data_IF_957935824901
#
_entry.id   IF_957935824901
#
_cell.length_a   1.000
_cell.length_b   1.000
_cell.length_c   1.000
_cell.angle_alpha   90.00
_cell.angle_beta   90.00
_cell.angle_gamma   90.00
#
_symmetry.space_group_name_H-M   'P 1'
#
loop_
_entity.id
_entity.type
_entity.pdbx_description
1 polymer ?
#
# COMPACT_ATOMS: atom_id res chain seq x y z
N UNK A 1 -1.17 12.62 -4.19
CA UNK A 1 -1.83 12.25 -3.77
C UNK A 1 -3.34 13.28 -4.16
N UNK A 2 -3.39 14.19 -4.30
CA UNK A 2 -4.20 15.19 -5.08
C UNK A 2 -5.73 14.78 -6.03
N UNK A 3 -4.44 14.28 -7.09
CA UNK A 3 -5.35 13.68 -8.52
C UNK A 3 -6.05 12.20 -8.11
N UNK A 4 -5.70 11.69 -7.38
CA UNK A 4 -6.07 10.23 -7.22
C UNK A 4 -7.22 10.50 -6.12
N UNK A 5 -7.39 11.26 -5.08
CA UNK A 5 -8.57 12.09 -4.02
C UNK A 5 -9.17 12.28 -4.72
N UNK A 6 -9.13 13.35 -5.50
CA UNK A 6 -10.08 14.11 -6.72
C UNK A 6 -10.75 12.83 -7.25
N UNK A 7 -10.09 11.82 -8.29
CA UNK A 7 -10.75 10.95 -8.58
C UNK A 7 -11.84 10.25 -8.05
N UNK A 8 -11.45 9.48 -6.70
CA UNK A 8 -12.03 9.01 -6.02
C UNK A 8 -13.55 10.13 -5.61
N UNK A 9 -13.15 11.51 -5.36
CA UNK A 9 -14.00 11.94 -4.80
C UNK A 9 -14.95 12.36 -5.89
N UNK A 10 -14.43 12.42 -6.97
CA UNK A 10 -15.51 12.60 -8.53
C UNK A 10 -16.26 11.05 -8.56
N UNK A 11 -15.96 10.31 -8.67
CA UNK A 11 -16.80 8.99 -8.82
C UNK A 11 -17.92 8.81 -7.74
N UNK A 12 -17.75 9.25 -6.45
CA UNK A 12 -18.94 9.31 -5.49
C UNK A 12 -19.71 10.04 -5.56
N UNK A 13 -19.13 11.11 -6.35
CA UNK A 13 -20.05 12.42 -6.72
C UNK A 13 -21.00 11.64 -7.85
N UNK A 14 -20.64 11.30 -8.70
CA UNK A 14 -21.33 10.50 -10.05
C UNK A 14 -22.95 9.66 -9.64
N UNK A 15 -22.62 9.15 -8.66
CA UNK A 15 -23.24 8.34 -7.23
C UNK A 15 -24.35 9.54 -6.79
N UNK A 16 -24.33 10.31 -6.34
CA UNK A 16 -24.57 11.17 -5.46
C UNK A 16 -23.81 11.25 -4.25
N UNK A 17 -23.43 10.34 -3.82
CA UNK A 17 -22.53 10.05 -2.90
C UNK A 17 -21.71 10.65 -2.11
N UNK A 18 -21.06 11.43 -2.53
CA UNK A 18 -19.91 12.47 -2.35
C UNK A 18 -19.73 12.78 -0.51
N UNK A 19 -21.42 13.19 -0.28
CA UNK A 19 -20.87 13.42 0.89
C UNK A 19 -20.45 12.67 2.32
N UNK A 20 -20.42 11.23 1.67
CA UNK A 20 -19.47 10.25 2.67
C UNK A 20 -18.02 10.35 2.51
N UNK A 21 -17.72 11.16 1.60
CA UNK A 21 -16.07 11.50 1.05
C UNK A 21 -15.82 12.94 2.08
N UNK A 22 -16.88 13.65 2.61
CA UNK A 22 -16.32 14.75 3.48
C UNK A 22 -15.44 14.70 4.72
N UNK A 23 -14.44 15.10 4.60
CA UNK A 23 -13.45 14.95 5.66
C UNK A 23 -12.78 13.72 6.16
N UNK A 24 -13.11 12.57 4.84
CA UNK A 24 -13.13 11.27 5.02
C UNK A 24 -11.57 11.18 4.45
N UNK A 25 -10.96 10.70 5.19
CA UNK A 25 -9.25 9.77 4.86
C UNK A 25 -9.38 8.93 3.04
N UNK A 26 -9.26 9.51 2.04
CA UNK A 26 -8.77 8.80 1.37
C UNK A 26 -7.42 8.30 0.18
N UNK A 27 -6.75 8.37 1.24
CA UNK A 27 -5.58 7.62 0.54
C UNK A 27 -4.27 8.53 1.56
N UNK A 28 -2.97 7.70 1.70
CA UNK A 28 -2.10 8.41 2.64
C UNK A 28 -0.87 8.69 1.82
N UNK A 29 -0.20 9.26 2.61
CA UNK A 29 1.23 9.71 1.85
C UNK A 29 2.15 9.82 2.78
N UNK A 30 3.80 8.67 2.59
CA UNK A 30 4.62 8.87 3.23
C UNK A 30 5.75 9.40 2.72
N UNK A 31 6.31 10.49 3.36
CA UNK A 31 7.46 11.32 2.87
C UNK A 31 9.14 10.95 3.66
N UNK A 32 10.22 10.66 3.33
CA UNK A 32 11.04 10.25 4.62
C UNK A 32 12.39 11.20 3.68
N UNK A 33 13.44 11.03 5.13
CA UNK A 33 14.88 11.64 4.48
C UNK A 33 15.83 10.54 5.31
N UNK A 34 16.84 10.89 5.71
CA UNK A 34 17.71 9.89 5.99
C UNK A 34 17.58 10.20 7.43
N UNK A 35 16.63 10.66 7.89
CA UNK A 35 16.48 10.61 9.57
C UNK A 35 14.90 10.30 10.30
N UNK A 36 14.13 11.06 9.10
CA UNK A 36 12.55 11.35 9.41
C UNK A 36 11.85 10.93 8.64
N UNK A 37 10.89 10.10 9.30
CA UNK A 37 9.53 9.47 8.41
C UNK A 37 8.30 10.86 9.17
N UNK A 38 7.67 10.74 7.52
CA UNK A 38 6.17 12.22 8.04
C UNK A 38 4.80 11.20 7.14
N UNK A 39 4.21 11.05 8.07
CA UNK A 39 2.98 10.47 7.10
C UNK A 39 1.49 11.06 6.93
N UNK A 40 0.71 11.49 6.01
CA UNK A 40 -0.33 12.19 5.85
C UNK A 40 -1.20 11.14 5.44
N UNK A 41 -2.32 11.35 5.90
CA UNK A 41 -3.69 11.39 5.72
C UNK A 41 -4.27 12.53 4.31
N UNK A 42 -4.67 11.95 3.25
CA UNK A 42 -5.56 13.25 2.22
C UNK A 42 -7.08 13.12 2.04
N UNK A 43 -8.15 14.29 2.26
CA UNK A 43 -9.21 14.07 2.20
C UNK A 43 -9.40 15.72 1.57
N UNK A 44 -10.93 15.16 0.87
CA UNK A 44 -11.66 16.12 0.20
C UNK A 44 -12.34 17.27 1.59
N UNK A 45 -12.87 18.09 1.13
CA UNK A 45 -13.62 19.33 2.18
C UNK A 45 -14.97 19.93 1.31
N UNK A 46 -15.97 19.71 1.47
CA UNK A 46 -17.04 20.25 0.43
C UNK A 46 -17.52 21.03 1.20
N UNK A 47 -17.65 22.71 0.45
CA UNK A 47 -17.70 23.50 0.76
C UNK A 47 -19.40 24.32 -0.06
N UNK A 48 -20.72 23.69 0.05
CA UNK A 48 -21.44 23.90 -1.73
C UNK A 48 -21.26 23.43 -2.12
N UNK A 49 -21.07 23.84 -3.65
CA UNK A 49 -20.68 23.17 -4.70
C UNK A 49 -18.76 23.20 -5.20
N UNK A 50 -18.31 23.80 -4.48
CA UNK A 50 -16.63 23.97 -4.45
C UNK A 50 -16.18 22.70 -3.50
N UNK A 51 -15.42 21.84 -3.99
CA UNK A 51 -14.59 20.76 -3.76
C UNK A 51 -12.85 21.01 -3.11
N UNK A 52 -12.48 21.37 -2.06
CA UNK A 52 -11.10 21.25 -1.93
C UNK A 52 -10.32 20.32 -1.55
N UNK A 53 -8.75 19.75 -1.57
CA UNK A 53 -8.21 19.13 -1.02
C UNK A 53 -7.19 19.13 -0.46
N UNK A 54 -6.77 18.52 0.83
CA UNK A 54 -5.98 19.09 2.07
C UNK A 54 -5.65 17.68 2.14
N UNK A 55 -4.39 18.09 2.71
CA UNK A 55 -3.62 16.91 3.90
C UNK A 55 -3.06 16.79 5.17
N UNK A 56 -3.88 16.40 6.25
CA UNK A 56 -3.63 16.24 7.84
C UNK A 56 -1.77 15.64 7.59
N UNK A 57 -1.11 15.95 8.37
CA UNK A 57 0.06 15.08 9.37
C UNK A 57 -1.04 13.98 10.64
N UNK A 58 -0.28 13.27 10.34
CA UNK A 58 -0.59 11.64 11.25
C UNK A 58 0.08 11.47 11.94
N UNK A 59 1.61 11.66 11.31
CA UNK A 59 2.68 11.44 12.76
C UNK A 59 3.75 12.02 11.86
N UNK A 60 4.67 11.89 12.27
CA UNK A 60 6.27 12.65 12.15
C UNK A 60 7.11 12.23 12.90
N UNK A 61 8.23 11.66 12.77
CA UNK A 61 9.01 10.73 13.96
C UNK A 61 10.69 10.49 13.41
N UNK A 62 11.51 10.47 14.14
CA UNK A 62 12.94 10.57 14.13
C UNK A 62 13.09 8.33 14.05
N UNK A 63 13.40 8.24 12.90
CA UNK A 63 13.77 6.65 12.95
C UNK A 63 15.08 5.84 13.59
N UNK A 64 15.73 7.01 13.90
CA UNK A 64 17.62 6.52 14.08
C UNK A 64 17.34 7.16 15.60
N UNK A 65 16.58 8.02 16.22
CA UNK A 65 16.32 8.45 17.88
C UNK A 65 16.13 7.13 18.37
N UNK A 66 16.75 7.12 20.03
CA UNK A 66 16.17 6.25 21.15
C UNK A 66 16.99 4.57 20.61
N UNK A 67 18.10 4.37 19.91
CA UNK A 67 18.04 3.10 19.19
C UNK A 67 17.33 2.61 18.68
N UNK A 68 16.69 3.68 17.83
CA UNK A 68 15.90 2.75 16.55
C UNK A 68 14.54 2.16 16.87
N UNK A 69 14.36 2.95 18.05
CA UNK A 69 13.00 2.54 18.44
C UNK A 69 11.64 2.32 17.64
N UNK A 70 11.21 3.43 16.68
CA UNK A 70 10.68 3.84 15.87
C UNK A 70 10.72 3.55 14.19
N UNK A 71 12.09 2.49 14.56
CA UNK A 71 12.77 2.12 12.72
C UNK A 71 11.33 1.37 12.35
N UNK A 72 10.40 0.54 12.42
CA UNK A 72 9.94 -0.11 11.92
C UNK A 72 7.99 0.45 11.98
N UNK A 73 8.10 1.53 12.72
CA UNK A 73 6.79 2.05 12.69
C UNK A 73 6.41 2.20 11.10
N UNK A 74 6.67 3.16 10.38
CA UNK A 74 6.36 3.29 8.69
C UNK A 74 6.01 2.31 8.15
N UNK A 75 6.66 0.83 8.24
CA UNK A 75 6.51 -0.28 7.88
C UNK A 75 4.89 -0.71 8.70
N UNK A 76 4.84 -1.28 9.75
CA UNK A 76 4.15 -1.45 10.32
C UNK A 76 2.51 -0.49 9.80
N UNK A 77 2.86 0.86 9.93
CA UNK A 77 1.64 1.65 9.57
C UNK A 77 1.06 1.17 7.91
N UNK A 78 2.14 0.84 7.13
CA UNK A 78 1.36 0.30 5.56
C UNK A 78 1.17 -1.04 5.58
N UNK A 79 1.33 -2.11 6.52
CA UNK A 79 0.90 -3.40 6.43
C UNK A 79 -0.56 -3.19 7.74
N UNK A 80 -0.97 -2.30 8.02
CA UNK A 80 -2.07 -2.24 9.22
C UNK A 80 -3.27 -1.25 7.69
N UNK A 81 -2.34 -0.66 6.95
CA UNK A 81 -3.33 0.51 5.47
C UNK A 81 -3.82 -0.71 4.33
N UNK A 82 -2.85 -1.88 4.49
CA UNK A 82 -3.51 -3.20 3.23
C UNK A 82 -4.10 -4.32 3.97
N UNK A 83 -3.72 -4.36 5.22
CA UNK A 83 -4.93 -5.27 5.69
C UNK A 83 -6.10 -4.94 6.55
N UNK A 84 -6.13 -3.87 6.99
CA UNK A 84 -7.44 -3.27 7.54
C UNK A 84 -8.26 -2.00 6.55
N UNK A 85 -7.75 -0.99 5.95
CA UNK A 85 -7.97 0.35 5.37
C UNK A 85 -8.65 -0.02 3.85
N UNK A 86 -7.71 -1.15 3.52
CA UNK A 86 -7.65 -1.03 1.76
C UNK A 86 -8.69 -1.80 1.13
N UNK A 87 -9.47 -3.28 2.84
CA UNK A 87 -9.92 -3.80 1.88
C UNK A 87 -11.74 -3.30 2.12
N UNK A 88 -11.30 -2.14 3.12
CA UNK A 88 -12.99 -1.71 3.25
C UNK A 88 -12.83 -0.45 2.71
N UNK A 89 -12.25 0.18 1.82
CA UNK A 89 -12.34 1.16 1.03
C UNK A 89 -12.39 0.74 -0.44
N UNK A 90 -11.84 -0.85 -0.73
CA UNK A 90 -12.15 -1.25 -2.02
C UNK A 90 -13.92 -1.75 -2.14
N UNK A 91 -13.89 -1.92 -0.96
CA UNK A 91 -15.67 -2.34 -0.62
C UNK A 91 -16.45 -1.37 -1.00
N UNK A 92 -16.26 -0.14 -0.30
CA UNK A 92 -17.31 1.08 -0.69
C UNK A 92 -16.90 1.68 -2.16
N UNK A 93 -16.49 1.14 -2.57
CA UNK A 93 -15.05 1.87 -4.27
C UNK A 93 -16.41 0.55 -5.07
N UNK A 94 -16.70 -0.27 -4.49
CA UNK A 94 -17.21 -1.59 -5.39
C UNK A 94 -19.22 -1.00 -5.25
N UNK A 95 -19.72 -1.02 -3.15
CA UNK A 95 -20.70 -0.48 -3.56
C UNK A 95 -21.37 1.12 -4.11
N UNK A 96 -19.96 1.52 -4.69
CA UNK A 96 -20.56 2.43 -5.73
C UNK A 96 -21.03 2.09 -6.97
N UNK A 97 -20.15 1.18 -7.57
CA UNK A 97 -20.42 0.85 -8.51
C UNK A 97 -21.79 0.16 -8.86
N UNK A 98 -21.94 -0.27 -7.98
CA UNK A 98 -23.48 -1.27 -7.91
C UNK A 98 -24.48 -0.29 -8.08
N UNK A 99 -23.89 0.85 -7.03
CA UNK A 99 -25.49 2.13 -7.54
C UNK A 99 -25.54 2.78 -8.62
N UNK A 100 -24.16 2.67 -9.59
CA UNK A 100 -24.49 3.63 -10.68
C UNK A 100 -25.37 3.72 -11.59
N UNK A 101 -26.16 4.79 -12.15
CA UNK A 101 -27.41 5.15 -13.16
C UNK A 101 -26.68 4.39 -14.22
N UNK A 102 -27.48 3.54 -14.78
CA UNK A 102 -27.25 2.76 -16.30
C UNK A 102 -26.75 3.34 -17.49
N UNK A 103 -27.03 5.04 -17.75
CA UNK A 103 -27.28 5.44 -18.15
C UNK A 103 -26.18 6.76 -18.16
N UNK A 104 -25.02 6.55 -17.58
CA UNK A 104 -23.80 7.16 -17.53
C UNK A 104 -23.09 7.04 -18.47
N UNK A 105 -22.89 8.00 -19.52
CA UNK A 105 -21.77 8.20 -20.80
C UNK A 105 -20.16 9.10 -19.79
N UNK A 106 -19.53 8.30 -19.41
CA UNK A 106 -17.89 7.90 -19.03
C UNK A 106 -17.18 9.18 -20.57
N UNK A 107 -18.07 9.37 -21.35
CA UNK A 107 -17.13 10.50 -22.32
C UNK A 107 -16.28 9.27 -22.95
N UNK A 108 -15.99 8.13 -23.25
CA UNK A 108 -14.80 7.23 -23.31
C UNK A 108 -14.94 7.18 -24.86
N UNK A 109 -14.68 7.96 -26.13
CA UNK A 109 -15.02 7.95 -27.70
C UNK A 109 -14.44 6.27 -28.05
N UNK A 110 -15.00 5.44 -28.58
CA UNK A 110 -14.47 4.40 -29.03
C UNK A 110 -13.65 4.87 -30.06
N UNK A 111 -12.17 3.76 -28.93
CA UNK A 111 -10.95 4.20 -29.90
C UNK A 111 -11.49 3.55 -31.17
N UNK A 112 -11.71 4.22 -31.89
CA UNK A 112 -11.31 3.89 -33.75
C UNK A 112 -10.45 2.29 -33.94
N UNK A 113 -10.48 1.35 -34.06
CA UNK A 113 -9.89 0.77 -34.32
C UNK A 113 -8.69 0.76 -35.24
N UNK A 114 -7.81 1.37 -34.93
CA UNK A 114 -6.77 1.07 -35.97
C UNK A 114 -6.35 0.82 -37.15
N UNK A 115 -7.14 0.00 -38.29
CA UNK A 115 -6.60 -0.87 -39.29
C UNK A 115 -5.07 -0.65 -39.35
N UNK A 116 -4.63 -1.44 -39.14
CA UNK A 116 -3.07 -1.62 -38.78
C UNK A 116 -2.47 -1.56 -40.50
N UNK A 117 -2.59 -0.51 -41.01
CA UNK A 117 -1.55 -0.69 -42.30
C UNK A 117 -0.34 -1.18 -42.42
N UNK A 118 0.24 -2.16 -43.06
CA UNK A 118 1.32 -2.94 -43.15
C UNK A 118 2.64 -1.79 -43.21
N UNK A 119 3.05 -1.32 -42.22
CA UNK A 119 4.21 -0.20 -41.86
C UNK A 119 5.32 -1.76 -42.47
N UNK A 120 6.10 -1.40 -43.27
CA UNK A 120 7.23 -1.95 -44.32
C UNK A 120 8.63 -2.05 -42.94
N UNK A 121 8.64 -3.47 -42.45
CA UNK A 121 9.92 -3.74 -41.32
C UNK A 121 11.02 -2.96 -42.13
N UNK A 122 12.06 -2.13 -40.58
CA UNK A 122 12.93 -1.75 -40.97
C UNK A 122 13.96 -3.29 -40.69
N UNK A 123 14.90 -3.48 -42.24
CA UNK A 123 15.77 -4.56 -42.07
C UNK A 123 17.02 -4.02 -40.86
N UNK A 124 16.08 -5.99 -39.87
CA UNK A 124 17.61 -5.67 -38.65
C UNK A 124 18.39 -6.80 -39.73
N UNK A 125 19.83 -6.32 -39.49
CA UNK A 125 20.53 -7.69 -39.64
C UNK A 125 21.23 -8.41 -38.28
N UNK A 126 20.95 -9.68 -38.24
CA UNK A 126 21.27 -10.36 -36.83
C UNK A 126 21.12 -11.76 -37.07
N UNK A 127 21.55 -12.47 -36.80
CA UNK A 127 21.63 -14.03 -37.44
C UNK A 127 20.28 -14.58 -36.96
N UNK A 128 20.26 -15.51 -37.56
CA UNK A 128 18.65 -16.10 -37.66
C UNK A 128 18.51 -17.11 -36.77
N UNK A 129 17.41 -17.27 -36.15
CA UNK A 129 17.25 -18.30 -35.14
C UNK A 129 16.52 -19.76 -35.83
N UNK A 130 17.30 -20.35 -35.98
CA UNK A 130 16.88 -21.93 -35.94
C UNK A 130 15.66 -22.63 -35.03
N UNK A 131 14.87 -23.05 -35.19
CA UNK A 131 13.70 -23.67 -34.55
C UNK A 131 13.94 -24.14 -32.95
N UNK A 132 13.12 -24.62 -32.03
CA UNK A 132 11.95 -25.42 -32.09
C UNK A 132 11.22 -25.47 -30.24
N UNK A 133 10.14 -24.97 -30.63
CA UNK A 133 8.80 -25.71 -29.53
C UNK A 133 8.90 -26.10 -28.28
N UNK A 134 7.54 -25.74 -27.79
CA UNK A 134 6.69 -26.24 -26.61
C UNK A 134 6.69 -25.61 -25.71
N UNK A 135 6.61 -24.58 -24.80
CA UNK A 135 5.88 -24.61 -23.97
C UNK A 135 4.54 -23.64 -23.38
N UNK A 136 3.42 -24.04 -23.68
CA UNK A 136 2.15 -22.91 -23.27
C UNK A 136 1.53 -24.32 -22.52
N UNK A 137 1.92 -24.62 -20.93
CA UNK A 137 1.20 -24.24 -20.37
C UNK A 137 2.08 -24.38 -18.93
N UNK A 138 1.10 -24.00 -17.79
CA UNK A 138 1.90 -24.04 -16.81
C UNK A 138 2.09 -22.40 -16.02
N UNK A 139 1.58 -21.78 -15.33
CA UNK A 139 1.40 -20.49 -14.57
C UNK A 139 0.58 -21.16 -12.98
N UNK A 140 0.86 -22.08 -12.54
CA UNK A 140 0.80 -22.65 -11.44
C UNK A 140 1.81 -22.34 -10.39
N UNK A 141 2.07 -21.32 -9.10
CA UNK A 141 2.35 -21.51 -8.17
C UNK A 141 3.85 -20.73 -8.09
N UNK A 142 3.96 -19.35 -7.75
CA UNK A 142 5.20 -18.55 -7.43
C UNK A 142 5.33 -19.00 -5.78
N UNK A 143 6.83 -19.86 -5.48
CA UNK A 143 6.69 -20.43 -4.89
C UNK A 143 8.26 -18.91 -4.34
N UNK A 144 7.57 -18.23 -2.96
CA UNK A 144 8.41 -16.87 -2.41
C UNK A 144 9.50 -17.19 -1.78
N UNK A 145 9.90 -18.78 -1.63
CA UNK A 145 11.06 -19.28 -0.57
C UNK A 145 12.39 -19.14 -1.45
N UNK A 146 12.44 -17.94 -1.12
CA UNK A 146 14.19 -16.87 -1.51
C UNK A 146 14.22 -15.27 -1.81
N UNK A 147 13.14 -14.60 -1.12
CA UNK A 147 13.14 -13.48 -0.88
C UNK A 147 13.90 -13.13 0.19
N UNK A 148 15.14 -12.38 0.21
CA UNK A 148 15.83 -12.76 0.56
C UNK A 148 15.42 -11.30 1.89
N UNK A 149 14.33 -11.09 1.80
CA UNK A 149 14.25 -9.90 3.11
C UNK A 149 13.02 -10.68 4.02
N UNK A 150 12.89 -11.64 3.62
CA UNK A 150 11.83 -12.61 4.70
C UNK A 150 12.58 -13.42 5.73
N UNK A 151 13.88 -14.36 5.05
CA UNK A 151 14.60 -14.53 5.84
C UNK A 151 15.43 -14.34 7.64
N UNK A 152 15.97 -12.49 7.28
CA UNK A 152 16.26 -11.66 8.43
C UNK A 152 15.39 -10.98 9.70
N UNK A 153 13.91 -11.32 9.02
CA UNK A 153 12.75 -11.12 10.04
C UNK A 153 12.63 -12.46 11.14
N UNK A 154 12.69 -13.24 10.50
CA UNK A 154 12.65 -14.92 10.87
C UNK A 154 13.62 -15.09 11.96
N UNK A 155 14.73 -14.40 11.71
CA UNK A 155 15.98 -14.45 12.52
C UNK A 155 15.93 -13.77 13.75
N UNK A 156 15.81 -12.21 13.30
CA UNK A 156 15.87 -11.32 14.53
C UNK A 156 14.43 -11.24 15.53
N UNK A 157 13.85 -12.29 14.96
CA UNK A 157 12.15 -12.98 15.88
C UNK A 157 12.19 -13.65 16.76
N UNK A 158 13.44 -14.32 16.42
CA UNK A 158 13.77 -15.66 17.34
C UNK A 158 14.50 -15.21 18.02
N UNK A 159 15.89 -14.19 17.69
CA UNK A 159 16.84 -13.83 18.67
C UNK A 159 15.89 -13.06 19.80
N UNK A 160 14.99 -12.48 19.34
CA UNK A 160 14.50 -11.40 20.71
C UNK A 160 13.75 -12.20 21.27
N UNK A 161 13.10 -13.53 20.71
CA UNK A 161 12.11 -14.79 21.90
C UNK A 161 13.20 -15.14 22.90
N UNK A 162 14.13 -15.32 22.37
CA UNK A 162 15.55 -15.93 22.81
C UNK A 162 16.06 -15.31 24.11
N UNK A 163 16.30 -14.06 23.92
CA UNK A 163 16.72 -13.30 24.77
C UNK A 163 15.46 -12.59 25.73
N UNK A 164 14.38 -13.11 25.40
CA UNK A 164 13.51 -12.58 26.36
C UNK A 164 13.30 -14.03 27.08
N UNK A 165 13.92 -15.21 26.91
CA UNK A 165 13.62 -16.06 27.58
C UNK A 165 15.00 -16.19 28.94
N UNK A 166 16.19 -16.12 28.47
CA UNK A 166 17.22 -15.62 29.24
C UNK A 166 17.12 -14.83 30.07
N UNK A 167 16.85 -13.60 30.15
CA UNK A 167 16.01 -12.34 31.12
C UNK A 167 15.12 -12.92 32.28
N UNK A 168 14.05 -14.01 32.01
CA UNK A 168 12.86 -14.86 32.99
C UNK A 168 13.75 -16.07 33.91
N UNK A 169 14.92 -16.79 33.34
CA UNK A 169 15.80 -17.44 34.30
C UNK A 169 16.70 -16.97 35.15
N UNK A 170 16.82 -15.91 35.43
CA UNK A 170 18.46 -14.97 36.33
C UNK A 170 17.47 -14.38 37.10
N UNK A 171 16.86 -14.88 37.64
CA UNK A 171 16.05 -14.40 38.94
C UNK A 171 15.88 -14.96 40.23
N UNK A 172 16.79 -14.90 40.73
CA UNK A 172 17.05 -15.81 42.42
C UNK A 172 16.14 -15.07 42.99
N UNK A 173 15.66 -15.73 44.05
CA UNK A 173 15.16 -15.45 45.48
C UNK A 173 15.42 -15.13 46.20
N UNK A 174 15.87 -13.46 46.91
CA UNK A 174 16.21 -13.07 47.91
C UNK A 174 15.84 -13.86 48.88
N UNK A 175 16.19 -14.87 49.67
CA UNK A 175 15.49 -15.25 51.18
C UNK A 175 15.63 -13.86 51.76
N UNK A 176 14.81 -13.59 52.91
CA UNK A 176 14.64 -12.55 53.93
C UNK A 176 14.62 -13.46 55.03
N UNK A 177 15.90 -13.41 56.07
CA UNK A 177 16.52 -13.45 57.40
C UNK A 177 16.74 -12.40 58.07
N UNK A 178 15.69 -11.69 59.07
CA UNK A 178 16.25 -10.84 60.08
C UNK A 178 16.09 -11.49 60.88
N UNK A 179 17.05 -9.68 62.15
CA UNK A 179 17.80 -10.06 62.96
C UNK A 179 17.02 -10.57 64.38
N UNK A 180 16.99 -11.78 65.11
CA UNK A 180 16.89 -11.86 66.54
C UNK A 180 18.55 -12.18 67.31
#
# INVERSE_FOLDING_TARGET
MTLAVRGVFEFFKLAKREQEMHQGILGFSITHDHRTVRIYGHYPIINGDKTTYHRHPIQSFDFTALEGRDRWTSYKFVISVYDDWAPSHFERLCSVIDDFPKDINFGVSPQSEVQSEPQLQPKIYGPSPTETTSLSREIGGVNLQGSSFTSLLEEESQQAAANSRNVASEAIPRDKSGPQ
#
